data_IF_031502218665
#
_entry.id   IF_031502218665
#
_cell.length_a   1.000
_cell.length_b   1.000
_cell.length_c   1.000
_cell.angle_alpha   90.00
_cell.angle_beta   90.00
_cell.angle_gamma   90.00
#
_symmetry.space_group_name_H-M   'P 1'
#
loop_
_entity.id
_entity.type
_entity.pdbx_description
1 polymer ?
#
# COMPACT_ATOMS: atom_id res chain seq x y z
N UNK A 1 7.75 4.97 -14.24
CA UNK A 1 7.54 4.99 -12.80
C UNK A 1 8.26 4.20 -12.30
N UNK A 2 8.46 2.69 -12.63
CA UNK A 2 9.10 1.32 -12.54
C UNK A 2 10.30 1.71 -12.47
N UNK A 3 10.93 2.14 -13.65
CA UNK A 3 12.00 2.52 -14.31
C UNK A 3 12.46 3.58 -13.51
N UNK A 4 11.87 5.09 -13.09
CA UNK A 4 12.03 5.99 -12.08
C UNK A 4 12.79 5.30 -10.77
N UNK A 5 11.80 4.52 -9.97
CA UNK A 5 11.78 3.97 -8.71
C UNK A 5 12.99 2.95 -8.96
N UNK A 6 13.70 2.70 -9.47
CA UNK A 6 14.46 1.34 -9.77
C UNK A 6 14.08 -0.22 -10.04
N UNK A 7 12.87 -0.16 -10.46
CA UNK A 7 12.35 -1.50 -9.65
C UNK A 7 11.62 -2.43 -10.98
N UNK A 8 11.25 -3.79 -10.86
CA UNK A 8 10.79 -4.30 -11.80
C UNK A 8 9.33 -4.43 -11.95
N UNK A 9 8.46 -4.12 -12.74
CA UNK A 9 7.14 -4.00 -12.94
C UNK A 9 6.03 -5.13 -11.66
N UNK A 10 6.24 -6.50 -12.24
CA UNK A 10 5.74 -7.46 -11.18
C UNK A 10 6.44 -7.86 -9.95
N UNK A 11 7.38 -7.29 -9.24
CA UNK A 11 7.31 -7.69 -8.41
C UNK A 11 6.70 -7.14 -6.71
N UNK A 12 5.44 -6.48 -7.42
CA UNK A 12 4.33 -5.94 -6.86
C UNK A 12 3.30 -6.58 -7.03
N UNK A 13 2.75 -7.75 -7.61
CA UNK A 13 1.66 -8.57 -8.12
C UNK A 13 1.11 -9.04 -6.89
N UNK A 14 2.03 -9.35 -5.65
CA UNK A 14 1.29 -10.47 -4.35
C UNK A 14 0.42 -8.98 -3.30
N UNK A 15 1.15 -7.40 -3.43
CA UNK A 15 1.01 -6.67 -2.82
C UNK A 15 -0.85 -6.10 -3.28
N UNK A 16 -2.05 -5.52 -2.12
CA UNK A 16 -2.51 -4.54 -2.69
C UNK A 16 -2.50 -3.48 -2.99
N UNK A 17 -2.82 -2.42 -3.89
CA UNK A 17 -2.88 -1.22 -4.08
C UNK A 17 -3.36 -0.14 -2.32
N UNK A 18 -2.13 0.45 -1.87
CA UNK A 18 -2.71 1.19 -0.69
C UNK A 18 -3.40 2.60 -1.41
N UNK A 19 -4.73 2.49 -0.89
CA UNK A 19 -5.52 3.69 -1.03
C UNK A 19 -4.51 5.50 0.01
N UNK A 20 -4.18 6.08 -1.22
CA UNK A 20 -3.81 7.43 -0.54
C UNK A 20 -4.88 8.59 -0.12
N UNK A 21 -6.32 8.54 -0.44
CA UNK A 21 -6.71 9.20 -0.12
C UNK A 21 -7.07 9.81 0.96
N UNK A 22 -7.56 9.03 1.82
CA UNK A 22 -7.43 9.29 3.28
C UNK A 22 -5.72 8.38 4.34
N UNK A 23 -5.34 9.27 4.85
CA UNK A 23 -4.36 8.43 5.07
C UNK A 23 -3.94 9.13 6.93
N UNK A 24 -3.82 8.42 7.45
CA UNK A 24 -3.19 8.48 8.84
C UNK A 24 -1.79 8.43 9.23
N UNK A 25 -0.27 8.76 9.94
CA UNK A 25 0.20 8.57 9.97
C UNK A 25 1.02 8.89 11.02
N UNK A 26 1.60 8.17 12.07
CA UNK A 26 2.44 8.75 13.33
C UNK A 26 3.43 9.12 12.80
N UNK A 27 3.47 10.82 13.47
CA UNK A 27 4.70 11.50 12.99
C UNK A 27 6.03 11.18 13.76
N UNK A 28 6.54 10.59 13.23
CA UNK A 28 7.95 9.99 13.19
C UNK A 28 9.02 10.18 12.51
N UNK A 29 10.43 10.50 12.76
CA UNK A 29 11.37 11.27 11.70
C UNK A 29 11.60 9.73 10.97
N UNK A 30 11.08 8.62 11.29
CA UNK A 30 11.50 7.69 10.22
C UNK A 30 10.18 7.54 8.80
N UNK A 31 9.01 8.11 10.04
CA UNK A 31 8.03 7.70 8.65
C UNK A 31 7.82 9.34 7.94
N UNK A 32 8.48 10.27 8.44
CA UNK A 32 8.54 11.67 7.58
C UNK A 32 9.52 11.53 6.39
N UNK A 33 10.92 10.79 6.59
CA UNK A 33 12.16 10.85 6.11
C UNK A 33 11.93 9.44 4.73
N UNK A 34 11.52 8.50 5.18
CA UNK A 34 11.11 7.33 4.57
C UNK A 34 10.35 6.76 3.59
N UNK A 35 9.07 7.82 3.56
CA UNK A 35 7.84 7.69 3.15
C UNK A 35 7.09 9.29 2.71
N UNK A 36 7.11 9.94 3.72
CA UNK A 36 6.30 11.09 3.41
C UNK A 36 7.20 12.07 2.16
N UNK A 37 8.83 12.11 2.73
CA UNK A 37 9.98 12.97 1.66
C UNK A 37 9.75 12.67 0.30
N UNK A 38 9.74 11.10 0.47
CA UNK A 38 10.13 10.68 -1.17
C UNK A 38 8.63 10.20 -2.22
N UNK A 39 7.36 10.22 -1.49
CA UNK A 39 6.13 10.31 -1.82
C UNK A 39 5.56 11.58 -2.27
N UNK A 40 6.23 12.74 -1.38
CA UNK A 40 6.21 14.02 -1.88
C UNK A 40 6.92 14.21 -3.11
N UNK A 41 8.44 13.95 -3.28
CA UNK A 41 9.11 14.39 -4.29
C UNK A 41 9.07 13.60 -5.80
N UNK A 42 8.17 12.46 -5.47
CA UNK A 42 7.27 11.98 -6.54
C UNK A 42 6.44 13.29 -7.55
N UNK A 43 5.76 13.60 -6.39
CA UNK A 43 4.70 14.77 -6.84
C UNK A 43 5.49 15.55 -8.08
N UNK A 44 6.65 16.11 -7.86
CA UNK A 44 7.79 16.99 -8.28
C UNK A 44 8.15 16.29 -9.61
N UNK A 45 8.41 14.93 -9.80
CA UNK A 45 9.13 13.99 -10.74
C UNK A 45 8.13 13.52 -11.72
N UNK A 46 8.26 14.09 -12.94
CA UNK A 46 7.14 13.78 -14.12
C UNK A 46 7.17 12.41 -14.33
N UNK A 47 8.39 11.18 -14.13
CA UNK A 47 8.42 10.10 -14.41
C UNK A 47 7.70 9.09 -13.44
N UNK A 48 7.61 9.69 -12.08
CA UNK A 48 7.12 9.28 -11.14
C UNK A 48 5.69 8.94 -10.96
N UNK A 49 5.02 10.23 -10.99
CA UNK A 49 3.35 10.39 -11.10
C UNK A 49 2.89 10.58 -11.93
N UNK A 50 3.43 10.58 -13.07
CA UNK A 50 3.01 10.66 -14.63
C UNK A 50 3.65 9.94 -15.87
N UNK A 51 4.36 8.31 -15.28
CA UNK A 51 4.95 7.84 -16.22
C UNK A 51 4.41 8.04 -17.64
N UNK A 52 5.15 8.06 -18.76
CA UNK A 52 4.69 7.58 -20.32
C UNK A 52 3.96 6.86 -20.14
N UNK A 53 2.86 5.84 -20.00
CA UNK A 53 2.71 4.29 -20.12
C UNK A 53 2.01 4.39 -21.00
N UNK A 54 1.87 3.39 -22.02
CA UNK A 54 0.89 2.60 -22.92
C UNK A 54 0.31 2.14 -21.78
N UNK A 55 -1.07 1.77 -22.48
CA UNK A 55 -1.71 0.07 -21.82
C UNK A 55 -1.29 -0.52 -22.28
N UNK A 56 -1.08 -1.49 -20.58
CA UNK A 56 -0.38 -2.64 -20.94
C UNK A 56 1.04 -2.70 -20.53
N UNK A 57 1.73 -1.65 -20.34
CA UNK A 57 3.44 -0.96 -20.59
C UNK A 57 3.95 -2.48 -19.21
N UNK A 58 3.45 -2.91 -18.68
CA UNK A 58 3.89 -4.23 -17.72
C UNK A 58 2.82 -5.51 -18.37
N UNK A 59 3.59 -6.18 -19.02
CA UNK A 59 2.88 -7.68 -19.14
C UNK A 59 2.90 -8.54 -17.84
N UNK A 60 2.40 -8.28 -17.05
CA UNK A 60 2.76 -9.02 -15.62
C UNK A 60 1.41 -10.00 -15.47
N UNK A 61 1.51 -11.28 -16.20
CA UNK A 61 0.36 -11.80 -16.29
C UNK A 61 -0.31 -12.41 -14.62
N UNK A 62 -0.94 -11.81 -14.20
CA UNK A 62 -1.62 -12.09 -13.06
C UNK A 62 -2.92 -11.56 -12.48
N UNK A 63 -3.33 -12.04 -11.59
CA UNK A 63 -5.23 -11.62 -11.14
C UNK A 63 -4.98 -10.40 -10.79
N UNK A 64 -4.44 -9.20 -10.77
CA UNK A 64 -3.59 -8.57 -9.37
C UNK A 64 -3.21 -6.98 -10.20
N UNK A 65 -3.78 -6.73 -11.20
CA UNK A 65 -3.29 -5.66 -12.32
C UNK A 65 -3.62 -4.30 -11.84
N UNK A 66 -3.73 -4.22 -10.66
CA UNK A 66 -4.39 -2.63 -10.14
C UNK A 66 -3.15 -1.53 -9.94
N UNK A 67 -2.55 -2.25 -9.36
CA UNK A 67 -0.86 -1.19 -9.13
C UNK A 67 -0.78 -0.47 -10.70
N UNK A 68 -0.69 0.40 -11.01
CA UNK A 68 -0.29 1.47 -11.96
C UNK A 68 -1.08 1.91 -13.01
N UNK A 69 -2.62 1.63 -12.46
CA UNK A 69 -3.72 1.77 -13.61
C UNK A 69 -3.34 3.08 -13.93
N UNK A 70 -3.70 4.07 -14.92
CA UNK A 70 -3.22 5.34 -15.61
C UNK A 70 -3.82 6.54 -14.56
N UNK A 71 -4.63 6.44 -13.32
CA UNK A 71 -5.13 7.11 -12.48
C UNK A 71 -4.95 7.10 -11.01
N UNK A 72 -4.09 6.20 -10.93
CA UNK A 72 -3.66 5.81 -9.42
C UNK A 72 -2.15 5.61 -8.97
N UNK A 73 -1.64 6.41 -9.59
CA UNK A 73 0.38 6.92 -9.40
C UNK A 73 0.64 7.37 -8.25
N UNK A 74 0.13 7.93 -7.83
CA UNK A 74 0.02 8.65 -5.99
C UNK A 74 -0.01 6.97 -5.09
N UNK A 75 -1.48 6.74 -5.32
CA UNK A 75 -1.86 5.62 -4.58
C UNK A 75 -0.77 4.44 -5.10
N UNK A 76 -0.11 4.05 -6.30
CA UNK A 76 0.68 2.97 -6.63
C UNK A 76 2.37 3.84 -5.98
N UNK A 77 2.40 4.90 -5.89
CA UNK A 77 3.70 5.24 -5.27
C UNK A 77 3.96 4.82 -4.14
N UNK A 78 3.23 5.28 -3.14
CA UNK A 78 3.06 5.00 -1.72
C UNK A 78 3.14 3.62 -1.63
N UNK A 79 2.57 3.03 -2.73
CA UNK A 79 2.44 1.23 -2.33
C UNK A 79 3.55 0.81 -2.58
N UNK A 80 4.99 1.32 -4.08
CA UNK A 80 5.70 0.70 -3.25
C UNK A 80 6.49 1.07 -2.06
N UNK A 81 6.56 2.25 -1.86
CA UNK A 81 7.17 2.71 -1.10
C UNK A 81 7.50 1.83 0.52
N UNK A 82 5.70 1.91 0.71
CA UNK A 82 5.57 1.09 1.79
C UNK A 82 5.77 -0.33 1.83
N UNK A 83 5.99 -0.49 0.83
CA UNK A 83 6.26 -2.19 -0.14
C UNK A 83 7.78 -2.65 0.21
N UNK A 84 8.39 -1.88 0.04
CA UNK A 84 9.70 -1.46 0.18
C UNK A 84 10.16 -1.76 1.61
N UNK A 85 9.55 -1.21 1.94
CA UNK A 85 9.90 -0.72 3.88
C UNK A 85 9.30 -1.80 4.46
N UNK A 86 7.88 -2.55 4.25
CA UNK A 86 7.41 -3.36 4.90
C UNK A 86 6.66 -4.83 4.76
N UNK A 87 7.49 -5.29 3.39
CA UNK A 87 7.17 -6.16 2.46
C UNK A 87 6.78 -6.68 3.10
N UNK A 88 7.00 -7.68 4.82
CA UNK A 88 6.62 -8.64 5.46
C UNK A 88 5.62 -8.36 6.60
N UNK A 89 5.38 -6.84 6.69
CA UNK A 89 4.43 -6.29 8.00
C UNK A 89 3.32 -5.35 7.09
N UNK A 90 3.25 -5.65 6.12
CA UNK A 90 2.49 -4.56 4.87
C UNK A 90 0.70 -5.36 5.73
N UNK A 91 0.49 -6.06 6.22
CA UNK A 91 -0.70 -6.79 6.18
C UNK A 91 -1.04 -7.16 8.18
N UNK A 92 0.10 -6.77 8.46
CA UNK A 92 0.26 -6.46 10.59
C UNK A 92 -0.24 -5.47 10.85
N UNK A 93 -1.88 -5.60 11.34
CA UNK A 93 -2.03 -5.08 12.39
C UNK A 93 -1.97 -5.31 13.97
N UNK A 94 -1.91 -4.04 14.26
CA UNK A 94 -1.26 -3.76 15.82
C UNK A 94 -2.74 -3.68 16.49
N UNK A 95 -3.00 -4.23 17.36
CA UNK A 95 -4.03 -4.23 18.10
C UNK A 95 -4.36 -3.48 19.59
N UNK A 96 -4.50 -2.36 19.68
CA UNK A 96 -4.33 -1.83 21.17
C UNK A 96 -5.08 -2.75 21.91
N UNK A 97 -4.65 -2.69 22.84
CA UNK A 97 -4.77 -3.79 24.24
C UNK A 97 -4.43 -4.99 24.33
N UNK A 98 -4.18 -5.72 23.40
CA UNK A 98 -3.21 -7.00 23.55
C UNK A 98 -1.90 -7.22 24.38
N UNK A 99 -1.79 -6.20 25.27
CA UNK A 99 -0.82 -5.91 26.28
C UNK A 99 0.06 -7.45 26.87
N UNK A 100 -0.45 -9.18 26.24
CA UNK A 100 0.47 -10.01 26.04
C UNK A 100 1.84 -9.56 26.02
N UNK A 101 2.84 -10.28 26.59
CA UNK A 101 4.39 -9.72 26.73
C UNK A 101 4.63 -10.57 25.27
N UNK A 102 4.11 -10.87 24.30
CA UNK A 102 4.10 -11.16 23.03
C UNK A 102 3.91 -10.38 22.00
N UNK A 103 4.02 -8.91 21.49
CA UNK A 103 3.76 -7.91 20.39
C UNK A 103 2.96 -9.24 19.06
N UNK A 104 2.11 -9.51 19.53
CA UNK A 104 1.27 -10.35 18.69
C UNK A 104 0.66 -9.46 17.32
N UNK A 105 1.13 -9.31 16.55
CA UNK A 105 0.63 -8.50 15.42
C UNK A 105 0.09 -9.57 15.05
N UNK A 106 -1.39 -9.49 14.45
CA UNK A 106 -2.18 -10.41 14.10
C UNK A 106 -1.98 -9.92 12.51
N UNK A 107 -1.89 -10.90 11.19
CA UNK A 107 -1.24 -11.05 10.35
C UNK A 107 -3.16 -11.52 9.90
N UNK A 108 -3.81 -10.39 9.35
CA UNK A 108 -5.15 -10.26 8.19
C UNK A 108 -5.07 -10.65 7.10
N UNK A 109 -5.28 -12.05 6.82
CA UNK A 109 -5.01 -12.61 5.61
C UNK A 109 -6.36 -12.55 4.67
N UNK A 110 -6.53 -11.59 2.91
CA UNK A 110 -7.44 -11.57 2.33
C UNK A 110 -8.71 -11.72 2.42
N UNK A 111 -8.91 -13.25 3.22
CA UNK A 111 -9.97 -14.11 3.53
C UNK A 111 -10.43 -14.38 4.15
N UNK A 112 -9.86 -13.62 5.28
CA UNK A 112 -11.03 -13.41 6.46
C UNK A 112 -11.22 -11.86 6.79
N UNK A 113 -11.69 -11.73 5.52
CA UNK A 113 -12.80 -10.52 5.21
C UNK A 113 -14.31 -11.46 5.98
N UNK A 114 -14.57 -10.46 7.18
CA UNK A 114 -15.98 -10.47 7.48
C UNK A 114 -17.00 -9.73 7.02
N UNK A 115 -17.86 -10.23 6.01
CA UNK A 115 -18.70 -9.26 5.49
C UNK A 115 -20.06 -8.56 5.83
N UNK A 116 -20.07 -8.95 7.22
CA UNK A 116 -21.36 -8.81 7.81
C UNK A 116 -21.30 -8.19 9.16
N UNK A 117 -20.12 -7.68 9.65
CA UNK A 117 -19.65 -6.79 10.75
C UNK A 117 -20.43 -5.94 10.73
N UNK A 118 -20.69 -5.01 10.17
CA UNK A 118 -21.35 -3.77 10.09
C UNK A 118 -22.85 -4.33 10.48
N UNK A 119 -23.36 -5.04 9.73
CA UNK A 119 -24.56 -5.84 9.99
C UNK A 119 -25.07 -6.08 10.85
N UNK A 120 -24.25 -7.15 11.78
CA UNK A 120 -23.91 -7.48 13.24
C UNK A 120 -24.30 -6.23 14.11
N UNK A 121 -23.22 -5.05 13.97
CA UNK A 121 -23.82 -3.91 14.89
C UNK A 121 -24.69 -3.21 14.80
N UNK A 122 -25.14 -3.25 13.59
CA UNK A 122 -26.62 -2.06 13.36
C UNK A 122 -27.71 -3.00 13.78
N UNK A 123 -27.48 -4.35 13.51
CA UNK A 123 -28.91 -5.13 14.06
C UNK A 123 -28.70 -4.94 15.99
N UNK A 124 -28.20 -5.17 16.75
CA UNK A 124 -27.43 -4.54 17.58
C UNK A 124 -27.90 -3.48 18.49
N UNK A 125 -27.86 -2.27 17.44
CA UNK A 125 -28.11 -1.28 17.84
C UNK A 125 -29.39 -0.09 17.61
#
# INVERSE_FOLDING_TARGET
MFDYMGDMPCAYLNYTQIQSGIIVLKKAPFIVRAILEPWAKCGFEKDCFCPNTTINSANCRGKYNILHWCHRFDQSALSMIVTKLFARERYRYHMPHTESEDDRFVKIYRHQREGKYFDQLLANS
#
